data_IF_077155181550
#
_entry.id   IF_077155181550
#
_cell.length_a   1.000
_cell.length_b   1.000
_cell.length_c   1.000
_cell.angle_alpha   90.00
_cell.angle_beta   90.00
_cell.angle_gamma   90.00
#
_symmetry.space_group_name_H-M   'P 1'
#
loop_
_entity.id
_entity.type
_entity.pdbx_description
1 polymer ?
#
# COMPACT_ATOMS: atom_id res chain seq x y z
N UNK A 1 -4.14 35.05 -50.03
CA UNK A 1 -4.21 34.55 -48.24
C UNK A 1 -5.01 33.47 -48.28
N UNK A 2 -4.50 32.53 -47.50
CA UNK A 2 -5.11 31.82 -46.32
C UNK A 2 -4.08 30.59 -46.57
N UNK A 3 -2.79 30.56 -45.51
CA UNK A 3 -1.61 29.89 -45.45
C UNK A 3 -2.68 28.50 -44.53
N UNK A 4 -2.23 27.35 -44.71
CA UNK A 4 -2.90 26.27 -43.91
C UNK A 4 -2.13 26.07 -42.72
N UNK A 5 -2.47 25.92 -41.51
CA UNK A 5 -1.90 26.11 -40.49
C UNK A 5 -1.15 24.92 -39.84
N UNK A 6 -0.18 24.14 -39.76
CA UNK A 6 0.18 23.08 -39.55
C UNK A 6 0.07 22.86 -37.86
N UNK A 7 -0.08 21.67 -37.78
CA UNK A 7 -0.47 21.21 -36.73
C UNK A 7 0.45 21.25 -35.74
N UNK A 8 0.37 21.58 -33.99
CA UNK A 8 1.75 21.30 -33.39
C UNK A 8 1.41 19.51 -33.39
N UNK A 9 2.81 19.42 -32.60
CA UNK A 9 3.54 18.18 -32.46
C UNK A 9 3.57 17.72 -31.28
N UNK A 10 3.01 16.02 -31.84
CA UNK A 10 3.12 15.06 -30.60
C UNK A 10 4.47 14.95 -29.80
N UNK A 11 4.33 15.63 -28.50
CA UNK A 11 5.56 15.37 -27.64
C UNK A 11 5.46 13.83 -27.31
N UNK A 12 6.62 13.30 -28.05
CA UNK A 12 6.99 12.03 -26.97
C UNK A 12 7.28 11.77 -25.98
N UNK A 13 6.10 10.66 -25.26
CA UNK A 13 6.35 10.47 -24.12
C UNK A 13 8.07 9.22 -23.72
N UNK A 14 8.55 10.00 -23.38
CA UNK A 14 9.96 8.88 -22.95
C UNK A 14 9.41 7.76 -22.81
N UNK A 15 10.29 6.72 -23.20
CA UNK A 15 9.77 5.24 -22.55
C UNK A 15 10.03 4.84 -21.20
N UNK A 16 9.57 4.65 -20.76
CA UNK A 16 9.54 4.07 -19.51
C UNK A 16 10.55 3.29 -18.84
N UNK A 17 11.68 4.26 -17.89
CA UNK A 17 12.82 3.57 -17.28
C UNK A 17 13.01 2.54 -16.43
N UNK A 18 12.99 1.30 -16.91
CA UNK A 18 13.43 -0.22 -16.74
C UNK A 18 14.30 0.10 -15.59
N UNK A 19 14.53 0.34 -13.99
CA UNK A 19 15.16 0.09 -13.33
C UNK A 19 15.30 -1.30 -12.45
N UNK A 20 15.86 -1.86 -13.29
CA UNK A 20 16.28 -3.10 -12.66
C UNK A 20 17.00 -2.75 -11.10
N UNK A 21 16.38 -3.19 -10.54
CA UNK A 21 16.89 -2.77 -8.84
C UNK A 21 16.51 -4.48 -8.36
N UNK A 22 17.65 -5.00 -8.29
CA UNK A 22 17.99 -6.65 -7.71
C UNK A 22 17.32 -6.74 -6.40
N UNK A 23 16.61 -7.66 -6.34
CA UNK A 23 15.83 -8.01 -5.17
C UNK A 23 16.57 -8.57 -4.30
N UNK A 24 16.39 -8.20 -2.85
CA UNK A 24 17.33 -8.46 -1.62
C UNK A 24 16.65 -9.54 -1.34
N UNK A 25 17.47 -11.22 -1.34
CA UNK A 25 17.09 -12.20 -1.09
C UNK A 25 16.36 -11.91 0.19
N UNK A 26 14.96 -12.51 0.11
CA UNK A 26 14.61 -13.35 1.25
C UNK A 26 13.97 -15.07 1.17
N UNK A 27 14.09 -15.15 2.37
CA UNK A 27 14.21 -16.87 2.10
C UNK A 27 12.83 -17.39 1.62
N UNK A 28 13.01 -18.38 0.60
CA UNK A 28 11.80 -18.85 -0.02
C UNK A 28 11.33 -20.01 0.76
N UNK A 29 9.82 -19.69 1.18
CA UNK A 29 9.57 -21.39 1.90
C UNK A 29 9.09 -21.94 0.70
N UNK A 30 9.41 -23.19 0.98
CA UNK A 30 8.49 -24.58 -0.12
C UNK A 30 7.49 -24.47 -0.39
N UNK A 31 7.50 -24.18 -1.91
CA UNK A 31 5.89 -24.55 -2.27
C UNK A 31 5.49 -23.47 -3.10
N UNK A 32 5.59 -23.06 -4.82
CA UNK A 32 4.59 -22.72 -5.58
C UNK A 32 4.24 -20.68 -5.47
N UNK A 33 4.87 -20.47 -4.35
CA UNK A 33 3.91 -19.38 -4.42
C UNK A 33 4.93 -18.49 -3.18
N UNK A 34 5.46 -17.41 -3.92
CA UNK A 34 6.57 -16.58 -3.05
C UNK A 34 6.41 -16.13 -1.78
N UNK A 35 4.89 -15.57 -1.72
CA UNK A 35 4.03 -14.74 -1.25
C UNK A 35 3.51 -15.41 0.21
N UNK A 36 3.47 -14.91 1.24
CA UNK A 36 3.20 -15.08 2.53
C UNK A 36 1.71 -14.47 2.77
N UNK A 37 1.08 -15.10 3.87
CA UNK A 37 -0.36 -14.42 4.32
C UNK A 37 0.05 -13.40 5.96
N UNK A 38 -0.24 -12.41 5.81
CA UNK A 38 0.04 -11.53 7.19
C UNK A 38 -1.19 -11.19 7.90
N UNK A 39 -1.66 -11.45 9.33
CA UNK A 39 -2.53 -10.92 9.91
C UNK A 39 -1.97 -9.86 10.84
N UNK A 40 -3.06 -8.57 10.38
CA UNK A 40 -2.56 -6.86 11.22
C UNK A 40 -3.94 -6.73 11.27
N UNK A 41 -3.72 -6.82 13.39
CA UNK A 41 -4.65 -6.42 14.20
C UNK A 41 -4.68 -4.87 14.33
N UNK A 42 -5.41 -4.20 14.79
CA UNK A 42 -5.34 -2.63 15.45
C UNK A 42 -4.65 -2.91 16.47
N UNK A 43 -3.68 -2.01 16.83
CA UNK A 43 -2.88 -1.37 17.87
C UNK A 43 -4.05 -0.92 19.21
N UNK A 44 -3.25 -0.19 19.94
CA UNK A 44 -3.83 0.15 21.25
C UNK A 44 -4.41 1.51 20.67
N UNK A 45 -5.88 1.45 21.64
CA UNK A 45 -6.75 2.66 20.80
C UNK A 45 -7.46 2.78 19.40
N UNK A 46 -6.39 1.92 18.83
CA UNK A 46 -6.87 1.52 17.05
C UNK A 46 -8.53 1.07 17.26
N UNK A 47 -8.72 0.96 15.75
CA UNK A 47 -9.94 0.58 15.22
C UNK A 47 -9.98 -0.16 14.01
N UNK A 48 -10.71 -1.67 13.39
CA UNK A 48 -11.20 -2.40 12.22
C UNK A 48 -10.07 -3.34 12.51
N UNK A 49 -9.98 -4.29 11.42
CA UNK A 49 -9.09 -5.24 11.06
C UNK A 49 -9.98 -6.07 11.90
N UNK A 50 -9.11 -7.24 12.53
CA UNK A 50 -7.61 -7.42 11.84
C UNK A 50 -7.96 -7.60 9.87
N UNK A 51 -7.06 -7.40 9.41
CA UNK A 51 -6.89 -7.43 8.20
C UNK A 51 -5.94 -8.52 7.86
N UNK A 52 -6.41 -9.55 6.91
CA UNK A 52 -5.37 -10.36 6.34
C UNK A 52 -5.14 -9.86 4.66
N UNK A 53 -3.92 -9.89 5.01
CA UNK A 53 -2.94 -9.36 3.71
C UNK A 53 -2.15 -10.52 3.12
N UNK A 54 -2.66 -10.48 1.68
CA UNK A 54 -2.09 -12.04 0.67
C UNK A 54 -1.36 -11.15 -0.58
N UNK A 55 -0.10 -10.64 -0.29
CA UNK A 55 0.71 -10.64 -1.60
C UNK A 55 0.03 -11.26 -3.15
N UNK A 56 0.00 -10.62 -4.03
CA UNK A 56 0.01 -11.60 -5.62
C UNK A 56 1.22 -11.26 -6.29
N UNK A 57 1.32 -11.99 -7.49
CA UNK A 57 1.96 -11.80 -8.61
C UNK A 57 1.40 -10.34 -9.12
N UNK A 58 1.75 -9.31 -9.61
CA UNK A 58 1.26 -8.18 -9.83
C UNK A 58 0.66 -7.03 -9.04
N UNK A 59 0.36 -7.68 -7.63
CA UNK A 59 -0.41 -6.62 -6.79
C UNK A 59 0.47 -7.60 -5.21
N UNK A 60 1.58 -6.74 -5.25
CA UNK A 60 2.51 -7.06 -4.00
C UNK A 60 3.20 -6.25 -3.41
N UNK A 61 2.93 -4.66 -3.83
CA UNK A 61 3.22 -3.48 -3.12
C UNK A 61 2.62 -3.43 -1.81
N UNK A 62 3.95 -3.26 -0.83
CA UNK A 62 3.58 -2.10 0.11
C UNK A 62 3.55 -1.15 0.33
N UNK A 63 2.33 -0.33 0.02
CA UNK A 63 2.19 1.00 -0.17
C UNK A 63 2.82 2.20 1.14
N UNK A 64 3.48 2.71 1.04
CA UNK A 64 3.91 3.57 2.40
C UNK A 64 3.98 4.51 2.15
N UNK A 65 3.15 5.39 2.52
CA UNK A 65 2.47 6.55 2.58
C UNK A 65 3.11 7.31 4.03
N UNK A 66 3.72 7.44 4.25
CA UNK A 66 4.23 7.85 5.80
C UNK A 66 5.34 9.09 5.59
N UNK A 67 5.55 10.23 6.05
CA UNK A 67 6.52 11.40 6.14
C UNK A 67 7.81 10.58 6.92
N UNK A 68 8.91 10.83 5.95
CA UNK A 68 10.29 10.17 6.37
C UNK A 68 10.90 8.69 5.53
N UNK A 69 10.13 7.75 4.62
CA UNK A 69 10.27 6.87 3.81
C UNK A 69 9.76 5.66 4.30
N UNK A 70 10.65 4.86 4.32
CA UNK A 70 9.67 3.87 4.67
C UNK A 70 9.67 3.10 5.86
N UNK A 71 8.11 3.37 6.46
CA UNK A 71 8.04 3.57 7.78
C UNK A 71 8.43 1.76 8.13
N UNK A 72 8.78 1.22 9.51
CA UNK A 72 8.94 -0.18 9.72
C UNK A 72 8.08 -0.84 9.67
N UNK A 73 6.68 -0.27 10.14
CA UNK A 73 5.39 -1.19 9.81
C UNK A 73 5.11 -1.34 8.70
N UNK A 74 5.68 -0.91 7.50
CA UNK A 74 5.43 -1.26 6.07
C UNK A 74 6.45 -2.08 5.87
N UNK A 75 7.96 -1.99 6.29
CA UNK A 75 9.02 -2.91 5.85
C UNK A 75 8.59 -4.43 6.70
N UNK A 76 8.11 -4.44 7.73
CA UNK A 76 7.69 -5.58 8.49
C UNK A 76 6.14 -6.31 7.66
N UNK A 77 5.80 -5.47 7.31
CA UNK A 77 4.52 -6.61 6.35
C UNK A 77 5.54 -6.94 5.18
N UNK A 78 6.37 -5.84 4.32
CA UNK A 78 6.88 -6.82 3.14
C UNK A 78 7.78 -7.95 3.70
N UNK A 79 8.69 -7.73 5.00
CA UNK A 79 9.53 -9.18 5.23
C UNK A 79 8.82 -10.09 5.48
N UNK A 80 7.97 -9.98 6.10
CA UNK A 80 7.16 -11.27 6.25
C UNK A 80 5.97 -11.71 5.40
N UNK A 81 5.39 -10.93 4.25
CA UNK A 81 5.02 -11.65 3.11
C UNK A 81 5.30 -12.08 1.89
N UNK A 82 6.88 -10.95 1.64
CA UNK A 82 7.51 -11.10 0.54
C UNK A 82 6.83 -10.15 -0.54
N UNK A 83 6.37 -8.90 0.15
CA UNK A 83 5.89 -8.02 -0.90
C UNK A 83 7.02 -6.80 -0.88
N UNK A 84 6.97 -6.01 -2.00
CA UNK A 84 7.71 -4.99 -1.85
C UNK A 84 7.44 -3.65 -1.48
N UNK A 85 8.34 -3.16 -0.29
CA UNK A 85 8.26 -1.47 -0.07
C UNK A 85 7.82 -0.47 -0.88
N UNK A 86 6.91 0.06 -1.10
CA UNK A 86 7.16 1.06 -2.22
C UNK A 86 6.69 2.45 -1.56
N UNK A 87 7.70 3.56 -1.62
CA UNK A 87 7.28 4.82 -0.87
C UNK A 87 6.41 5.57 -1.83
N UNK A 88 5.34 5.64 -1.61
CA UNK A 88 4.27 6.05 -2.16
C UNK A 88 4.36 8.26 -1.83
N UNK A 89 5.15 8.67 -1.34
CA UNK A 89 5.48 9.79 -1.19
C UNK A 89 6.28 10.66 -2.40
N UNK A 90 7.57 9.21 -2.86
CA UNK A 90 8.40 9.77 -3.99
C UNK A 90 8.15 9.20 -5.48
N UNK A 91 7.17 8.42 -5.47
CA UNK A 91 6.67 7.79 -6.68
C UNK A 91 5.18 7.45 -6.79
N UNK A 92 4.73 6.72 -7.80
CA UNK A 92 3.18 6.57 -7.89
C UNK A 92 3.26 4.95 -8.31
N UNK A 93 1.80 4.17 -8.12
CA UNK A 93 1.92 2.69 -8.60
C UNK A 93 0.29 3.40 -8.62
N UNK A 94 -0.10 2.10 -9.50
CA UNK A 94 -1.44 1.96 -9.47
C UNK A 94 -2.65 1.06 -8.43
N UNK A 95 -3.53 1.80 -7.93
CA UNK A 95 -4.03 0.95 -6.81
C UNK A 95 -4.50 -0.24 -7.07
N UNK A 96 -4.40 -1.00 -7.96
CA UNK A 96 -4.63 -2.33 -8.60
C UNK A 96 -3.12 -2.95 -8.13
N UNK A 97 -1.64 -2.51 -8.48
CA UNK A 97 -0.61 -3.24 -7.76
C UNK A 97 -0.22 -2.97 -6.17
N UNK A 98 -1.29 -2.70 -5.90
CA UNK A 98 -1.18 -2.25 -4.25
C UNK A 98 -1.55 -3.42 -3.47
N UNK A 99 -0.64 -3.84 -2.81
CA UNK A 99 -1.44 -5.47 -2.13
C UNK A 99 -2.22 -4.41 -0.38
N UNK A 100 -1.59 -3.98 0.10
CA UNK A 100 -1.60 -3.07 1.43
C UNK A 100 -1.01 -1.28 1.15
N UNK A 101 -1.62 -0.67 1.37
CA UNK A 101 -1.58 1.00 2.15
C UNK A 101 -1.27 1.39 3.69
N UNK A 102 -0.25 1.71 4.04
CA UNK A 102 0.32 2.05 4.97
C UNK A 102 0.65 3.41 5.00
N UNK A 103 -0.02 4.47 6.09
CA UNK A 103 -0.33 5.29 6.02
C UNK A 103 -0.04 6.08 7.14
N UNK A 104 0.13 7.36 7.57
CA UNK A 104 0.05 8.52 8.46
C UNK A 104 -0.71 9.53 8.87
N UNK A 105 -1.82 9.27 9.15
CA UNK A 105 -2.82 10.08 8.76
C UNK A 105 -3.97 9.83 9.99
N UNK A 106 -3.34 11.38 10.86
CA UNK A 106 -4.53 11.64 12.35
C UNK A 106 -5.56 12.51 11.78
N UNK A 107 -6.20 12.43 10.24
CA UNK A 107 -7.49 13.03 9.69
C UNK A 107 -7.99 12.38 9.18
N UNK A 108 -9.08 13.10 8.11
CA UNK A 108 -10.24 11.64 7.50
C UNK A 108 -9.77 11.46 6.22
N UNK A 109 -8.65 12.44 5.20
CA UNK A 109 -9.06 12.22 4.37
C UNK A 109 -8.19 11.07 3.55
N UNK A 110 -7.18 10.49 3.59
CA UNK A 110 -6.09 9.20 3.21
C UNK A 110 -6.75 8.65 3.80
N UNK A 111 -7.18 8.33 5.26
CA UNK A 111 -8.12 6.92 6.16
C UNK A 111 -9.06 6.52 4.81
N UNK A 112 -9.95 7.21 4.11
CA UNK A 112 -10.89 7.25 3.41
C UNK A 112 -10.37 7.01 1.72
N UNK A 113 -10.10 7.47 1.13
CA UNK A 113 -9.45 7.56 0.09
C UNK A 113 -8.76 5.62 -0.27
N UNK A 114 -8.01 5.82 -0.02
CA UNK A 114 -7.19 4.28 -0.25
C UNK A 114 -8.84 2.72 0.27
N UNK A 115 -9.46 2.92 1.15
CA UNK A 115 -10.33 1.78 1.01
C UNK A 115 -11.43 1.98 0.27
N UNK A 116 -12.08 3.46 -0.13
CA UNK A 116 -13.02 3.63 -1.33
C UNK A 116 -12.09 3.44 -2.74
N UNK A 117 -10.99 2.58 -3.00
CA UNK A 117 -10.44 2.74 -4.45
C UNK A 117 -10.19 1.01 -3.88
N UNK A 118 -11.07 0.33 -3.10
CA UNK A 118 -10.70 -1.03 -2.77
C UNK A 118 -9.84 -1.53 -2.20
N UNK A 119 -8.14 -0.20 -1.50
CA UNK A 119 -6.85 -1.24 -1.87
C UNK A 119 -7.22 -0.98 0.53
N UNK A 120 -6.78 -2.23 1.01
CA UNK A 120 -6.55 -2.60 1.94
C UNK A 120 -5.89 -1.06 3.13
N UNK A 121 -5.88 -1.06 3.94
CA UNK A 121 -5.30 0.14 4.51
C UNK A 121 -4.65 -0.19 6.22
N UNK A 122 -3.61 0.34 6.23
CA UNK A 122 -3.26 0.45 7.99
C UNK A 122 -2.80 1.80 7.93
N UNK A 123 -3.46 2.48 9.05
CA UNK A 123 -3.10 3.49 9.46
C UNK A 123 -2.01 3.23 10.89
N UNK A 124 -0.70 3.95 11.07
CA UNK A 124 -0.03 4.15 12.13
C UNK A 124 -0.55 4.85 13.43
N UNK A 125 -1.30 5.94 12.76
CA UNK A 125 -2.20 6.82 13.93
C UNK A 125 -3.45 5.97 14.08
N UNK A 126 -4.05 5.69 15.81
CA UNK A 126 -4.94 5.69 16.31
C UNK A 126 -6.00 6.22 15.75
N UNK A 127 -6.99 5.86 14.85
CA UNK A 127 -7.84 7.00 14.32
C UNK A 127 -8.76 5.38 14.17
N UNK A 128 -10.44 6.32 13.90
CA UNK A 128 -11.33 5.88 14.06
C UNK A 128 -12.03 6.69 12.86
N UNK A 129 -13.13 6.02 12.01
CA UNK A 129 -13.50 6.55 11.27
C UNK A 129 -14.52 7.54 10.87
N UNK A 130 -14.26 8.69 10.25
CA UNK A 130 -15.13 9.82 10.41
C UNK A 130 -14.94 10.87 9.30
N UNK A 131 -15.90 11.82 9.52
CA UNK A 131 -15.81 12.75 8.14
C UNK A 131 -16.36 12.06 6.88
N UNK A 132 -16.91 12.72 5.70
CA UNK A 132 -17.62 12.29 4.36
C UNK A 132 -16.82 11.07 4.07
N UNK A 133 -16.19 10.65 4.20
CA UNK A 133 -15.37 9.01 3.06
C UNK A 133 -15.63 7.94 4.42
N UNK A 134 -16.38 8.23 5.09
CA UNK A 134 -16.51 7.15 6.90
C UNK A 134 -17.08 6.01 6.11
N UNK A 135 -18.25 6.29 4.89
CA UNK A 135 -19.18 4.86 4.25
C UNK A 135 -17.98 3.93 3.66
N UNK A 136 -16.84 4.32 3.33
CA UNK A 136 -15.96 3.71 2.77
C UNK A 136 -14.85 2.79 3.63
N UNK A 137 -14.90 3.39 4.89
CA UNK A 137 -14.06 2.64 5.87
C UNK A 137 -14.60 1.98 6.53
N UNK A 138 -14.17 0.52 6.39
CA UNK A 138 -15.09 -0.70 7.18
C UNK A 138 -13.58 -1.43 8.07
N UNK A 139 -14.39 -2.48 8.81
CA UNK A 139 -13.23 -3.08 9.62
C UNK A 139 -12.32 -3.85 8.75
N UNK A 140 -13.71 -4.52 7.65
CA UNK A 140 -13.06 -5.43 7.02
C UNK A 140 -11.67 -4.76 5.67
N UNK A 141 -11.96 -3.51 5.53
CA UNK A 141 -10.63 -2.71 4.57
C UNK A 141 -9.50 -1.85 5.55
N UNK A 142 -10.30 -1.48 6.36
CA UNK A 142 -9.09 -0.59 7.27
C UNK A 142 -8.96 -1.14 8.61
N UNK A 143 -7.61 -0.43 9.71
CA UNK A 143 -6.94 -1.61 10.41
C UNK A 143 -6.25 0.05 10.93
N UNK A 144 -6.41 0.40 12.16
CA UNK A 144 -5.50 1.39 12.94
C UNK A 144 -4.48 1.43 13.82
N UNK A 145 -4.17 2.47 14.37
CA UNK A 145 -3.12 2.66 15.49
C UNK A 145 -2.13 1.10 15.27
N UNK A 146 -2.13 0.93 14.44
CA UNK A 146 -0.95 -0.44 14.13
C UNK A 146 0.42 -0.18 14.49
N UNK A 147 1.24 -1.09 15.17
CA UNK A 147 2.50 -0.98 15.39
C UNK A 147 3.45 -2.47 15.04
N UNK A 148 4.59 -2.53 14.90
CA UNK A 148 5.28 -4.05 14.23
C UNK A 148 4.82 -5.17 14.91
N UNK A 149 4.53 -4.86 16.47
CA UNK A 149 3.76 -5.81 17.41
C UNK A 149 2.43 -6.75 16.87
N UNK A 150 2.09 -5.64 16.31
CA UNK A 150 0.44 -6.19 15.32
C UNK A 150 0.60 -6.73 14.18
N UNK A 151 1.74 -7.31 13.76
CA UNK A 151 1.55 -8.30 12.61
C UNK A 151 2.22 -9.18 12.64
N UNK A 152 1.40 -10.54 12.05
CA UNK A 152 1.41 -11.60 12.84
C UNK A 152 1.92 -12.29 11.36
N UNK A 153 2.58 -13.78 11.17
CA UNK A 153 2.28 -14.48 10.05
C UNK A 153 1.74 -15.05 10.21
N UNK A 154 0.61 -15.81 9.29
CA UNK A 154 -0.68 -16.73 9.50
C UNK A 154 0.22 -18.12 8.66
N UNK A 155 1.09 -18.28 9.41
CA UNK A 155 1.55 -19.63 9.12
C UNK A 155 0.17 -20.69 8.99
N UNK A 156 -0.26 -21.85 7.84
CA UNK A 156 -1.45 -22.46 7.42
C UNK A 156 -1.44 -23.78 9.12
#
# INVERSE_FOLDING_TARGET
MIGDAPKPEEKAVPPAVETKTEAPAATTPDGDNPYRRVKIAHGVRGWGGPLIIEPKPGKNLIYCVTGGGIHPVAQRIADLTGGQTFDGFRSKADFEQIAVAVIDCGGTARVGVYPMKGVPTVDIHATSPSGPLMKYIKETNFVSGVTVDNITLLDE
#
